data_IF_410621601694
#
_entry.id   IF_410621601694
#
_cell.length_a   1.000
_cell.length_b   1.000
_cell.length_c   1.000
_cell.angle_alpha   90.00
_cell.angle_beta   90.00
_cell.angle_gamma   90.00
#
_symmetry.space_group_name_H-M   'P 1'
#
loop_
_entity.id
_entity.type
_entity.pdbx_description
1 polymer ?
#
# COMPACT_ATOMS: atom_id res chain seq x y z
N UNK A 1 14.34 12.39 -4.56
CA UNK A 1 13.34 12.47 -5.29
C UNK A 1 13.58 12.18 -6.86
N UNK A 2 15.14 11.92 -6.59
CA UNK A 2 15.01 11.63 -8.53
C UNK A 2 15.52 10.26 -9.21
N UNK A 3 14.78 9.59 -8.17
CA UNK A 3 14.70 7.94 -9.15
C UNK A 3 13.42 7.69 -9.60
N UNK A 4 11.96 8.10 -9.33
CA UNK A 4 11.02 8.29 -10.29
C UNK A 4 10.82 8.21 -11.84
N UNK A 5 11.76 8.78 -12.53
CA UNK A 5 11.69 9.02 -13.72
C UNK A 5 11.78 7.93 -14.31
N UNK A 6 13.05 7.10 -13.89
CA UNK A 6 13.32 5.89 -15.09
C UNK A 6 12.49 5.05 -14.87
N UNK A 7 11.64 4.39 -13.49
CA UNK A 7 10.29 3.71 -13.13
C UNK A 7 9.63 3.75 -14.21
N UNK A 8 8.38 4.98 -14.20
CA UNK A 8 7.44 4.88 -15.35
C UNK A 8 7.63 4.57 -16.69
N UNK A 9 8.96 5.36 -17.18
CA UNK A 9 9.42 4.66 -18.51
C UNK A 9 9.26 3.06 -18.50
N UNK A 10 10.05 2.19 -17.85
CA UNK A 10 10.44 0.75 -17.75
C UNK A 10 9.16 0.53 -17.54
N UNK A 11 8.19 0.84 -16.73
CA UNK A 11 6.92 0.27 -16.10
C UNK A 11 5.65 0.44 -17.50
N UNK A 12 5.71 1.62 -18.34
CA UNK A 12 5.01 1.98 -19.07
C UNK A 12 3.52 2.06 -18.53
N UNK A 13 3.85 2.78 -16.98
CA UNK A 13 3.15 3.48 -16.02
C UNK A 13 2.20 5.11 -16.74
N UNK A 14 0.80 4.36 -16.65
CA UNK A 14 -0.32 5.39 -17.43
C UNK A 14 -0.46 5.12 -18.91
N UNK A 15 0.28 4.55 -20.15
CA UNK A 15 0.32 4.36 -21.12
C UNK A 15 -1.09 3.33 -21.37
N UNK A 16 -2.28 3.38 -22.48
CA UNK A 16 -2.99 2.56 -22.95
C UNK A 16 -2.64 1.01 -23.00
N UNK A 17 -3.34 0.37 -22.74
CA UNK A 17 -2.71 -1.38 -22.76
C UNK A 17 -3.11 -2.01 -24.60
N UNK A 18 -3.13 -0.71 -25.14
CA UNK A 18 -2.97 -1.14 -27.10
C UNK A 18 -1.69 -0.35 -27.61
N UNK A 19 -1.09 0.59 -27.06
CA UNK A 19 0.17 1.31 -26.96
C UNK A 19 1.29 0.74 -26.33
N UNK A 20 1.21 -0.67 -25.64
CA UNK A 20 2.28 -1.11 -25.27
C UNK A 20 3.41 -1.89 -26.38
N UNK A 21 4.28 -1.83 -26.27
CA UNK A 21 4.86 -2.69 -27.22
C UNK A 21 5.33 -4.07 -26.33
N UNK A 22 5.85 -5.28 -27.05
CA UNK A 22 6.24 -5.94 -26.76
C UNK A 22 7.65 -5.76 -26.38
N UNK A 23 7.71 -5.89 -24.91
CA UNK A 23 8.74 -5.82 -24.08
C UNK A 23 10.01 -6.78 -23.24
N UNK A 24 11.46 -6.51 -24.36
CA UNK A 24 11.98 -8.00 -23.83
C UNK A 24 12.23 -8.21 -22.36
N UNK A 25 12.35 -9.74 -22.42
CA UNK A 25 12.33 -10.08 -20.69
C UNK A 25 12.88 -9.46 -19.99
N UNK A 26 14.38 -8.71 -20.12
CA UNK A 26 15.18 -8.33 -19.53
C UNK A 26 14.37 -6.39 -18.80
N UNK A 27 13.80 -5.96 -19.34
CA UNK A 27 13.16 -4.83 -19.36
C UNK A 27 12.31 -5.20 -18.35
N UNK A 28 11.23 -6.38 -18.65
CA UNK A 28 10.56 -6.74 -17.88
C UNK A 28 10.89 -7.07 -16.64
N UNK A 29 11.57 -7.86 -16.05
CA UNK A 29 12.59 -8.11 -15.11
C UNK A 29 12.84 -6.66 -14.12
N UNK A 30 12.99 -5.87 -14.64
CA UNK A 30 13.57 -4.75 -14.49
C UNK A 30 12.46 -3.44 -13.80
N UNK A 31 11.51 -3.75 -14.82
CA UNK A 31 10.12 -2.98 -14.07
C UNK A 31 9.54 -3.66 -13.09
N UNK A 32 9.44 -4.91 -12.83
CA UNK A 32 9.14 -5.76 -12.02
C UNK A 32 9.79 -5.47 -10.63
N UNK A 33 10.99 -5.29 -10.76
CA UNK A 33 11.99 -5.46 -9.60
C UNK A 33 11.25 -3.47 -8.79
N UNK A 34 11.30 -2.64 -9.94
CA UNK A 34 10.95 -1.26 -9.15
C UNK A 34 9.46 -1.18 -9.02
N UNK A 35 8.39 -1.95 -9.49
CA UNK A 35 6.91 -2.46 -8.90
C UNK A 35 7.07 -2.30 -7.23
N UNK A 36 8.14 -3.55 -7.27
CA UNK A 36 8.30 -4.56 -6.26
C UNK A 36 8.43 -3.21 -5.02
N UNK A 37 9.61 -2.78 -5.15
CA UNK A 37 10.34 -1.85 -4.08
C UNK A 37 9.18 -0.70 -4.02
N UNK A 38 8.68 0.10 -5.03
CA UNK A 38 7.48 0.87 -4.61
C UNK A 38 6.44 0.06 -3.60
N UNK A 39 6.29 -0.87 -4.14
CA UNK A 39 5.02 -1.39 -3.14
C UNK A 39 5.74 -1.79 -1.42
N UNK A 40 6.76 -2.31 -1.88
CA UNK A 40 7.47 -2.41 -0.35
C UNK A 40 7.55 -1.27 0.44
N UNK A 41 7.94 0.21 -0.05
CA UNK A 41 8.29 1.45 0.12
C UNK A 41 6.87 2.21 0.50
N UNK A 42 5.90 2.29 -0.08
CA UNK A 42 5.02 2.65 -0.01
C UNK A 42 3.98 2.79 1.38
N UNK A 43 3.81 1.42 1.29
CA UNK A 43 2.82 0.92 2.65
C UNK A 43 3.29 1.80 3.80
N UNK A 44 4.78 1.39 4.29
CA UNK A 44 5.38 1.38 5.33
C UNK A 44 5.07 3.44 5.65
N UNK A 45 5.67 3.90 4.35
CA UNK A 45 5.48 5.31 4.84
C UNK A 45 4.60 5.77 4.67
N UNK A 46 3.08 5.13 4.31
CA UNK A 46 1.84 6.25 4.98
C UNK A 46 1.31 5.60 6.59
N UNK A 47 2.17 4.46 6.28
CA UNK A 47 1.91 4.13 8.22
C UNK A 47 2.59 5.27 9.12
N UNK A 48 3.68 5.52 9.07
CA UNK A 48 5.01 6.14 9.53
C UNK A 48 4.19 7.44 9.35
N UNK A 49 3.42 8.54 8.36
CA UNK A 49 3.09 8.97 8.37
C UNK A 49 1.94 9.38 8.98
N UNK A 50 0.80 8.47 9.15
CA UNK A 50 -0.08 8.47 10.59
C UNK A 50 0.58 8.07 12.02
N UNK A 51 1.23 7.30 11.98
CA UNK A 51 2.14 7.77 13.74
C UNK A 51 2.54 8.25 14.55
N UNK A 52 3.34 9.52 13.19
CA UNK A 52 3.88 10.97 13.01
C UNK A 52 2.49 11.76 13.89
N UNK A 53 1.45 11.55 13.38
CA UNK A 53 0.24 12.76 13.91
C UNK A 53 -0.11 11.91 15.14
N UNK A 54 -0.30 10.71 15.28
CA UNK A 54 -0.82 9.80 16.84
C UNK A 54 0.48 10.41 17.59
N UNK A 55 1.51 10.75 17.30
CA UNK A 55 2.51 10.69 18.25
C UNK A 55 2.45 12.27 18.46
N UNK A 56 2.10 13.26 17.94
CA UNK A 56 1.33 14.50 17.98
C UNK A 56 0.37 14.32 19.05
N UNK A 57 -0.79 13.35 18.65
CA UNK A 57 -1.98 14.10 19.38
C UNK A 57 -1.55 13.09 20.95
N UNK A 58 -0.96 12.31 20.99
CA UNK A 58 -0.62 11.62 22.20
C UNK A 58 0.29 12.68 22.93
N UNK A 59 0.93 13.60 22.28
CA UNK A 59 1.42 15.18 23.17
C UNK A 59 0.71 15.73 23.53
N UNK A 60 -0.39 16.16 22.84
CA UNK A 60 -1.02 17.11 23.64
C UNK A 60 -2.06 16.02 25.10
N UNK A 61 -1.38 16.75 25.76
CA UNK A 61 -1.59 15.64 27.10
C UNK A 61 -3.41 15.70 27.91
N UNK A 62 -4.56 15.40 26.93
CA UNK A 62 -5.71 14.73 27.65
C UNK A 62 -5.85 14.03 28.88
N UNK A 63 -5.97 14.58 30.07
CA UNK A 63 -6.48 13.42 30.98
C UNK A 63 -7.60 12.21 30.78
N UNK A 64 -8.61 12.24 29.67
CA UNK A 64 -9.24 11.60 29.68
C UNK A 64 -9.01 10.10 29.49
N UNK A 65 -9.01 9.29 30.27
CA UNK A 65 -8.66 7.93 29.90
C UNK A 65 -9.28 7.32 28.70
N UNK A 66 -10.20 7.10 28.22
CA UNK A 66 -11.07 6.88 27.22
C UNK A 66 -10.52 7.19 25.80
N UNK A 67 -10.01 8.55 25.54
CA UNK A 67 -9.03 9.19 24.36
C UNK A 67 -7.48 8.64 24.21
N UNK A 68 -7.09 8.90 25.62
CA UNK A 68 -5.30 8.09 25.82
C UNK A 68 -5.24 6.62 25.40
N UNK A 69 -6.05 5.55 25.75
CA UNK A 69 -6.57 3.95 25.47
C UNK A 69 -6.92 4.23 24.09
N UNK A 70 -7.63 5.04 23.48
CA UNK A 70 -8.41 5.44 22.39
C UNK A 70 -6.81 5.44 21.23
N UNK A 71 -5.91 6.49 21.56
CA UNK A 71 -4.97 6.78 20.72
C UNK A 71 -4.05 5.67 20.76
N UNK A 72 -3.52 5.31 21.82
CA UNK A 72 -2.52 3.75 21.96
C UNK A 72 -2.71 2.42 21.62
N UNK A 73 -4.44 2.22 21.96
CA UNK A 73 -4.78 1.36 20.41
C UNK A 73 -4.47 1.78 19.00
N UNK A 74 -4.90 2.93 18.31
CA UNK A 74 -4.96 2.88 17.17
C UNK A 74 -3.55 3.30 16.69
N UNK A 75 -2.52 3.66 17.63
CA UNK A 75 -1.25 3.53 17.16
C UNK A 75 -0.64 1.91 16.91
N UNK A 76 -0.83 1.14 18.28
CA UNK A 76 -0.68 -0.40 18.33
C UNK A 76 -0.99 -0.90 16.72
N UNK A 77 -2.25 -0.44 16.68
CA UNK A 77 -2.83 -1.18 15.25
C UNK A 77 -2.72 -0.64 14.07
N UNK A 78 -1.98 0.66 14.10
CA UNK A 78 -1.17 0.95 12.61
C UNK A 78 -0.09 0.09 12.50
N UNK A 79 0.78 0.32 13.27
CA UNK A 79 2.09 -0.71 13.73
C UNK A 79 1.97 -2.18 12.99
N UNK A 80 1.16 -2.59 13.66
CA UNK A 80 0.64 -3.76 13.38
C UNK A 80 0.41 -3.74 11.81
N UNK A 81 -0.23 -3.08 11.40
CA UNK A 81 -0.88 -3.11 9.74
C UNK A 81 0.40 -2.87 9.12
N UNK A 82 1.27 -2.46 9.77
CA UNK A 82 2.57 -1.48 8.74
C UNK A 82 3.38 -2.97 8.94
N UNK A 83 3.65 -3.67 9.66
CA UNK A 83 4.24 -4.83 9.80
C UNK A 83 3.58 -6.39 9.18
N UNK A 84 2.32 -6.51 9.04
CA UNK A 84 1.46 -6.94 8.34
C UNK A 84 1.55 -7.09 7.02
N UNK A 85 1.15 -5.64 6.63
CA UNK A 85 1.46 -5.50 5.11
C UNK A 85 2.63 -5.36 4.47
N UNK A 86 3.93 -5.03 5.14
CA UNK A 86 5.22 -5.46 4.52
C UNK A 86 5.61 -7.05 4.55
N UNK A 87 5.57 -7.62 5.20
CA UNK A 87 5.40 -9.35 5.22
C UNK A 87 4.60 -9.58 4.35
N UNK A 88 3.26 -8.93 4.23
CA UNK A 88 2.46 -9.60 2.79
C UNK A 88 3.28 -9.40 1.46
N UNK A 89 3.69 -8.20 1.33
CA UNK A 89 4.39 -7.79 0.03
C UNK A 89 5.65 -8.32 0.01
N UNK A 90 6.68 -8.66 0.87
CA UNK A 90 7.36 -9.68 1.00
C UNK A 90 7.71 -11.46 0.58
N UNK A 91 6.29 -11.76 1.27
CA UNK A 91 6.36 -13.10 0.80
C UNK A 91 4.70 -13.08 -0.28
N UNK A 92 4.81 -12.13 -1.21
CA UNK A 92 3.35 -12.33 -1.83
C UNK A 92 3.28 -13.86 -3.01
N UNK A 93 4.49 -14.16 -3.40
CA UNK A 93 4.40 -15.20 -3.96
C UNK A 93 5.48 -16.31 -3.64
N UNK A 94 4.87 -17.52 -3.75
CA UNK A 94 5.78 -18.77 -3.70
C UNK A 94 6.19 -19.38 -5.15
N UNK A 95 7.85 -19.22 -5.39
CA UNK A 95 8.54 -18.91 -4.26
C UNK A 95 8.83 -17.11 -4.71
N UNK A 96 9.10 -16.60 -3.15
CA UNK A 96 10.00 -15.27 -3.52
C UNK A 96 10.13 -14.48 -4.70
N UNK A 97 11.43 -14.94 -5.36
CA UNK A 97 12.33 -14.61 -6.61
C UNK A 97 10.86 -14.99 -7.87
N UNK A 98 9.96 -15.46 -7.57
CA UNK A 98 8.96 -15.34 -8.35
C UNK A 98 8.26 -13.99 -8.74
N UNK A 99 8.35 -13.21 -7.83
CA UNK A 99 7.73 -11.91 -7.40
C UNK A 99 8.40 -10.70 -8.95
N UNK A 100 9.90 -10.69 -8.92
CA UNK A 100 10.28 -9.96 -9.84
C UNK A 100 11.16 -10.76 -11.03
N UNK A 101 11.04 -12.20 -10.93
CA UNK A 101 11.61 -12.79 -12.37
C UNK A 101 10.43 -13.62 -12.81
N UNK A 102 9.08 -13.91 -12.52
CA UNK A 102 7.94 -14.62 -13.10
C UNK A 102 8.55 -14.22 -14.82
N UNK A 103 8.59 -13.59 -15.62
CA UNK A 103 8.88 -13.67 -17.16
C UNK A 103 9.66 -14.87 -17.47
N UNK A 104 10.99 -15.18 -16.69
CA UNK A 104 12.00 -15.88 -17.31
C UNK A 104 11.61 -17.20 -16.87
N UNK A 105 11.39 -17.08 -15.58
CA UNK A 105 11.02 -18.30 -15.20
C UNK A 105 9.76 -19.15 -15.53
N UNK A 106 8.62 -18.59 -16.27
CA UNK A 106 7.24 -19.32 -17.00
C UNK A 106 7.74 -19.28 -18.11
N UNK A 107 8.65 -18.66 -18.81
CA UNK A 107 9.31 -19.28 -20.08
C UNK A 107 10.09 -20.27 -19.65
N UNK A 108 10.69 -20.43 -18.76
CA UNK A 108 11.36 -21.85 -18.41
C UNK A 108 10.64 -22.78 -18.27
N UNK A 109 9.21 -23.10 -17.34
CA UNK A 109 8.92 -24.04 -17.00
C UNK A 109 7.73 -24.53 -18.50
N UNK A 110 7.12 -23.40 -18.77
CA UNK A 110 6.89 -23.57 -20.68
C UNK A 110 7.05 -24.29 -21.74
N UNK A 111 8.89 -23.94 -22.11
CA UNK A 111 9.95 -24.57 -22.78
C UNK A 111 9.38 -26.01 -21.65
N UNK A 112 10.12 -25.98 -20.36
CA UNK A 112 10.22 -27.46 -19.81
C UNK A 112 8.58 -28.37 -20.42
N UNK A 113 7.58 -28.09 -20.36
CA UNK A 113 6.40 -28.17 -20.17
C UNK A 113 5.94 -28.79 -22.31
N UNK A 114 6.83 -28.06 -23.05
CA UNK A 114 6.39 -28.40 -24.49
C UNK A 114 5.12 -27.48 -24.71
N UNK A 115 4.84 -26.16 -23.97
CA UNK A 115 3.72 -25.51 -24.08
C UNK A 115 3.92 -24.64 -25.95
N UNK A 116 2.68 -24.53 -26.22
CA UNK A 116 2.23 -23.56 -27.70
C UNK A 116 3.48 -22.30 -28.02
N UNK A 117 3.65 -21.58 -28.88
CA UNK A 117 4.10 -20.12 -28.92
C UNK A 117 3.59 -19.36 -27.77
N UNK A 118 2.09 -19.19 -27.82
CA UNK A 118 1.27 -18.78 -27.27
C UNK A 118 1.73 -19.05 -25.65
N UNK A 119 2.63 -19.78 -25.13
CA UNK A 119 2.72 -20.58 -23.41
C UNK A 119 1.46 -21.25 -22.63
N UNK A 120 0.95 -21.56 -23.54
CA UNK A 120 -0.36 -22.43 -23.79
C UNK A 120 -0.36 -23.87 -23.48
N UNK A 121 -0.26 -25.00 -22.73
CA UNK A 121 -0.82 -26.49 -22.58
C UNK A 121 -1.68 -26.75 -22.35
N UNK A 122 -2.54 -27.42 -23.50
CA UNK A 122 -4.05 -28.34 -23.03
C UNK A 122 -5.14 -26.76 -23.11
N UNK A 123 -4.69 -25.83 -23.30
CA UNK A 123 -5.60 -24.21 -22.77
C UNK A 123 -5.65 -23.41 -21.72
N UNK A 124 -4.38 -23.86 -20.66
CA UNK A 124 -3.95 -23.41 -19.73
C UNK A 124 -2.18 -23.05 -19.68
N UNK A 125 -2.61 -21.28 -18.88
CA UNK A 125 -1.05 -20.64 -19.08
C UNK A 125 -0.38 -21.88 -17.89
N UNK A 126 0.91 -21.73 -18.18
CA UNK A 126 1.69 -22.62 -17.37
C UNK A 126 2.95 -21.69 -16.73
N UNK A 127 2.46 -21.74 -15.35
CA UNK A 127 3.47 -21.25 -14.47
C UNK A 127 4.26 -21.92 -13.33
N UNK A 128 5.37 -20.69 -13.49
CA UNK A 128 6.19 -21.26 -12.54
C UNK A 128 6.21 -21.41 -10.95
N UNK A 129 5.15 -20.29 -10.47
CA UNK A 129 4.77 -20.05 -9.08
C UNK A 129 3.60 -19.24 -9.24
N UNK A 130 2.89 -19.89 -7.52
CA UNK A 130 1.58 -18.80 -6.97
C UNK A 130 1.85 -17.37 -6.63
N UNK A 131 0.92 -16.50 -6.73
CA UNK A 131 1.02 -14.97 -6.23
C UNK A 131 -0.28 -15.33 -5.29
N UNK A 132 -0.49 -14.05 -4.52
CA UNK A 132 -1.79 -13.82 -3.61
C UNK A 132 -2.39 -13.02 -4.63
N UNK A 133 -3.86 -12.82 -5.04
CA UNK A 133 -4.53 -11.64 -5.81
C UNK A 133 -4.10 -10.58 -4.80
N UNK A 134 -3.52 -9.64 -5.66
CA UNK A 134 -3.01 -8.37 -5.46
C UNK A 134 -4.26 -7.60 -5.52
N UNK A 135 -5.48 -7.81 -6.46
CA UNK A 135 -6.52 -6.83 -6.11
C UNK A 135 -6.99 -6.86 -4.82
N UNK A 136 -7.80 -8.07 -4.58
CA UNK A 136 -8.08 -8.37 -3.10
C UNK A 136 -7.16 -7.99 -1.89
N UNK A 137 -5.83 -7.72 -2.44
CA UNK A 137 -4.89 -7.51 -0.81
C UNK A 137 -4.75 -5.73 -1.27
N UNK A 138 -4.36 -5.36 -2.00
CA UNK A 138 -4.64 -3.82 -2.23
C UNK A 138 -6.03 -3.43 -1.59
N UNK A 139 -7.51 -3.95 -1.86
CA UNK A 139 -8.59 -3.53 -1.66
C UNK A 139 -8.55 -3.42 -0.13
N UNK A 140 -8.15 -4.54 0.27
CA UNK A 140 -8.40 -4.74 2.21
C UNK A 140 -7.32 -3.73 2.81
N UNK A 141 -6.28 -3.81 2.38
CA UNK A 141 -5.20 -2.65 2.94
C UNK A 141 -5.64 -1.36 2.39
N UNK A 142 -6.58 -1.00 1.34
CA UNK A 142 -7.15 0.64 1.46
C UNK A 142 -7.72 0.67 2.06
N UNK A 143 -9.04 -0.24 2.52
CA UNK A 143 -10.14 0.01 3.31
C UNK A 143 -9.79 0.14 4.81
N UNK A 144 -8.35 -0.70 4.87
CA UNK A 144 -7.97 -0.62 6.74
C UNK A 144 -7.19 0.66 7.35
N UNK A 145 -6.69 1.14 5.76
CA UNK A 145 -6.03 2.73 6.06
C UNK A 145 -7.28 3.43 6.35
N UNK A 146 -8.34 3.99 5.00
CA UNK A 146 -9.18 4.63 5.03
C UNK A 146 -10.13 4.97 6.53
N UNK A 147 -10.26 3.18 7.12
CA UNK A 147 -11.19 3.17 8.63
C UNK A 147 -9.89 3.86 9.61
N UNK A 148 -8.77 3.60 9.37
CA UNK A 148 -7.89 4.08 10.31
C UNK A 148 -7.81 5.82 10.48
N UNK A 149 -7.53 6.37 9.30
CA UNK A 149 -8.05 7.48 8.72
C UNK A 149 -9.11 8.14 9.64
N UNK A 150 -10.25 7.34 9.23
CA UNK A 150 -11.62 8.12 9.47
C UNK A 150 -11.25 7.78 11.32
N UNK A 151 -10.59 7.21 11.98
CA UNK A 151 -11.27 6.90 13.26
C UNK A 151 -9.34 8.29 14.29
N UNK A 152 -8.61 8.49 13.77
CA UNK A 152 -8.03 9.63 13.62
C UNK A 152 -8.37 10.93 13.49
N UNK A 153 -9.29 11.43 12.77
CA UNK A 153 -9.91 12.40 12.93
C UNK A 153 -11.01 12.33 13.53
N UNK A 154 -11.89 11.82 13.58
CA UNK A 154 -13.03 11.59 15.08
C UNK A 154 -12.34 11.62 16.28
N UNK A 155 -11.33 11.44 16.57
CA UNK A 155 -10.77 11.37 18.35
C UNK A 155 -10.72 12.96 18.58
N UNK A 156 -9.45 13.66 17.48
CA UNK A 156 -9.15 15.41 18.03
C UNK A 156 -10.79 15.63 17.91
N UNK A 157 -11.63 15.56 16.90
CA UNK A 157 -13.29 16.13 16.98
C UNK A 157 -13.84 15.73 18.61
N UNK A 158 -13.96 14.48 18.90
CA UNK A 158 -14.21 14.33 20.25
C UNK A 158 -14.06 14.95 21.49
N UNK A 159 -12.56 14.97 21.50
CA UNK A 159 -11.33 15.74 22.40
C UNK A 159 -12.03 17.25 22.16
N UNK A 160 -12.14 17.93 21.58
CA UNK A 160 -12.38 19.02 21.15
C UNK A 160 -13.69 19.61 21.79
N UNK A 161 -14.75 18.86 21.15
CA UNK A 161 -16.82 19.18 21.43
C UNK A 161 -16.49 19.41 22.93
N UNK A 162 -15.77 19.21 24.31
CA UNK A 162 -16.16 19.31 25.50
C UNK A 162 -15.31 20.47 26.02
N UNK A 163 -14.77 20.86 25.61
CA UNK A 163 -13.44 22.35 25.74
C UNK A 163 -14.54 23.33 25.75
N UNK A 164 -14.89 24.29 26.16
CA UNK A 164 -15.56 25.53 26.99
C UNK A 164 -14.42 26.27 25.65
N UNK A 165 -14.39 26.45 24.22
CA UNK A 165 -14.03 27.57 23.65
C UNK A 165 -15.11 28.04 22.92
N UNK A 166 -14.87 28.99 22.58
CA UNK A 166 -15.55 30.22 21.60
C UNK A 166 -16.00 29.57 20.39
N UNK A 167 -17.32 29.44 20.05
CA UNK A 167 -17.84 28.33 18.60
C UNK A 167 -17.18 28.58 17.69
N UNK A 168 -16.61 30.56 16.87
CA UNK A 168 -15.77 30.35 16.03
C UNK A 168 -14.46 29.53 16.04
N UNK A 169 -13.50 29.22 16.75
CA UNK A 169 -11.81 28.73 17.02
C UNK A 169 -12.85 27.32 16.65
N UNK A 170 -13.73 26.47 17.43
CA UNK A 170 -14.53 25.14 16.92
C UNK A 170 -14.83 25.14 16.01
N UNK A 171 -15.29 25.73 15.20
CA UNK A 171 -15.53 25.25 13.22
C UNK A 171 -14.53 25.97 12.63
N UNK A 172 -13.64 26.75 12.95
CA UNK A 172 -11.80 26.87 12.50
C UNK A 172 -11.33 25.57 12.56
N UNK A 173 -11.22 24.73 13.80
CA UNK A 173 -10.64 23.51 13.15
C UNK A 173 -11.24 22.15 13.16
N UNK A 174 -12.70 22.56 12.95
CA UNK A 174 -13.12 21.31 12.20
C UNK A 174 -13.07 21.73 10.50
N UNK A 175 -12.60 22.56 10.46
CA UNK A 175 -12.76 23.30 8.92
C UNK A 175 -11.22 22.78 8.71
N UNK A 176 -10.51 23.28 9.06
CA UNK A 176 -8.93 22.90 8.96
C UNK A 176 -8.80 21.35 9.18
N UNK A 177 -9.06 20.36 10.07
CA UNK A 177 -9.70 19.16 9.87
C UNK A 177 -10.28 18.12 8.84
N UNK A 178 -11.53 19.49 8.57
CA UNK A 178 -11.91 18.22 7.20
C UNK A 178 -11.60 18.88 5.58
N UNK A 179 -10.44 20.12 5.94
CA UNK A 179 -9.89 20.18 4.43
C UNK A 179 -8.53 19.03 4.27
N UNK A 180 -8.02 18.30 5.22
CA UNK A 180 -7.23 16.86 5.50
C UNK A 180 -8.13 15.70 4.08
N UNK A 181 -9.68 15.58 4.30
CA UNK A 181 -10.64 15.08 3.48
C UNK A 181 -10.98 15.17 2.47
N UNK A 182 -10.58 16.34 1.76
CA UNK A 182 -10.97 16.79 0.51
C UNK A 182 -9.74 16.64 -0.24
#
# INVERSE_FOLDING_TARGET
>A
MLTAIPDTKVTMQGYHLADIPEMSVERQILGQRYNLANQLLYHPILSVVKLSVILFLLRIDDKRRRVDWSLKGLFTFNVLLMVSTFLADLFQCTPWHYTFDYPAMDLAAQKAAGADEDGMLNGKEIKAGSCIDQVAFFLSAAGLAVLTDVLMLLIPMIMVKDLQMRKRRKVAVWAILSIGWM
#
